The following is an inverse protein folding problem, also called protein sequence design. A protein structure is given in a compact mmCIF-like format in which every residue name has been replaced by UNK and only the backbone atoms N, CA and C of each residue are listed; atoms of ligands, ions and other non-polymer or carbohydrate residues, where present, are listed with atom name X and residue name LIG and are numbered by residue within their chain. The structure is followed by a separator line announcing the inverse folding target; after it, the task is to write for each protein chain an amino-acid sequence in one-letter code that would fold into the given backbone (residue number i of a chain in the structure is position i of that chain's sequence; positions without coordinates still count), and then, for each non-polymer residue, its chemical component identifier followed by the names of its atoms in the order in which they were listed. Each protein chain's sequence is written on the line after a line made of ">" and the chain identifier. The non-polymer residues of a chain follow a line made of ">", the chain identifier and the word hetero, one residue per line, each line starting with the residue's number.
data_IF_060860568606
#
_entry.id   IF_060860568606
#
_cell.length_a   1.000
_cell.length_b   1.000
_cell.length_c   1.000
_cell.angle_alpha   90.00
_cell.angle_beta   90.00
_cell.angle_gamma   90.00
#
_symmetry.space_group_name_H-M   'P 1'
#
loop_
_entity.id
_entity.type
_entity.pdbx_description
1 polymer ?
#
# COMPACT_ATOMS: atom_id res chain seq x y z
N UNK A 1 36.34 42.43 -2.92
CA UNK A 1 35.12 41.47 -1.93
C UNK A 1 36.01 40.51 -0.78
N UNK A 2 35.75 40.61 0.76
CA UNK A 2 37.09 40.25 1.30
C UNK A 2 36.71 38.80 1.98
N UNK A 3 37.83 38.01 2.15
CA UNK A 3 37.31 36.87 2.87
C UNK A 3 36.29 36.64 3.70
N UNK A 4 36.21 34.98 3.67
CA UNK A 4 36.38 34.40 4.64
C UNK A 4 35.17 33.45 5.54
N UNK A 5 35.14 32.41 5.20
CA UNK A 5 34.84 31.14 6.33
C UNK A 5 34.16 30.13 6.34
N UNK A 6 34.59 29.05 6.07
CA UNK A 6 34.02 27.53 6.52
C UNK A 6 33.36 27.28 7.88
N UNK A 7 32.58 26.85 8.00
CA UNK A 7 31.89 25.22 9.01
C UNK A 7 31.10 24.82 9.07
N UNK A 8 31.47 23.64 9.51
CA UNK A 8 30.89 22.12 8.71
C UNK A 8 30.09 21.72 10.30
N UNK A 9 28.60 21.39 9.97
CA UNK A 9 28.48 20.55 11.34
C UNK A 9 27.43 19.11 10.25
N UNK A 10 28.41 18.15 10.13
CA UNK A 10 27.98 16.68 10.75
C UNK A 10 27.38 16.37 11.62
N UNK A 11 25.84 16.07 11.27
CA UNK A 11 24.89 15.10 12.24
C UNK A 11 25.20 13.57 11.98
N UNK A 12 25.35 12.92 13.24
CA UNK A 12 25.53 11.62 13.50
C UNK A 12 24.42 11.39 13.64
N UNK A 13 23.56 9.96 13.34
CA UNK A 13 22.21 9.56 14.13
C UNK A 13 22.83 8.04 14.14
N UNK A 14 22.79 8.08 15.25
CA UNK A 14 22.80 6.51 16.13
C UNK A 14 21.51 6.43 16.69
N UNK A 15 20.75 5.23 16.42
CA UNK A 15 21.17 3.67 16.52
C UNK A 15 20.15 3.18 17.63
N UNK A 16 19.03 2.22 16.93
CA UNK A 16 18.61 1.59 17.54
C UNK A 16 17.70 -0.16 16.99
N UNK A 17 18.78 -0.45 16.72
CA UNK A 17 17.62 -1.64 16.11
C UNK A 17 17.22 -2.82 17.25
N UNK A 18 16.03 -2.94 17.67
CA UNK A 18 16.13 -3.77 18.54
C UNK A 18 15.60 -5.43 17.93
N UNK A 19 16.34 -6.11 17.77
CA UNK A 19 15.98 -7.61 17.19
C UNK A 19 15.57 -7.93 18.66
N UNK A 20 14.18 -8.28 18.49
CA UNK A 20 13.37 -9.39 19.46
C UNK A 20 13.68 -10.53 18.49
N UNK A 21 14.56 -11.15 19.15
CA UNK A 21 14.65 -12.75 18.57
C UNK A 21 14.16 -13.77 19.47
N UNK A 22 13.78 -14.66 19.41
CA UNK A 22 13.28 -15.80 19.79
C UNK A 22 12.57 -16.01 20.67
N UNK A 23 11.65 -16.41 21.30
CA UNK A 23 10.82 -17.83 20.18
C UNK A 23 11.22 -19.07 21.56
N UNK A 24 10.05 -18.96 22.70
CA UNK A 24 10.25 -20.16 23.50
C UNK A 24 9.03 -21.07 23.74
N UNK A 25 9.03 -22.42 22.80
CA UNK A 25 8.31 -23.58 23.48
C UNK A 25 6.63 -23.16 23.89
N UNK A 26 6.24 -24.51 23.05
CA UNK A 26 5.01 -25.45 23.33
C UNK A 26 4.59 -25.78 22.47
N UNK A 27 4.53 -27.16 21.54
CA UNK A 27 3.60 -28.20 21.56
C UNK A 27 2.63 -28.20 21.79
N UNK A 28 1.62 -28.19 21.28
CA UNK A 28 -0.28 -28.63 21.76
C UNK A 28 -0.90 -28.67 20.51
N UNK A 29 -1.70 -29.22 20.83
CA UNK A 29 -2.47 -30.61 19.60
C UNK A 29 -3.13 -29.57 19.02
N UNK A 30 -3.47 -30.07 17.63
CA UNK A 30 -4.46 -30.02 16.31
C UNK A 30 -6.09 -29.76 17.39
N UNK A 31 -6.41 -28.45 16.59
CA UNK A 31 -7.90 -27.58 16.44
C UNK A 31 -7.77 -27.50 14.88
N UNK A 32 -8.93 -28.63 14.07
CA UNK A 32 -9.32 -28.64 12.72
C UNK A 32 -10.22 -27.49 13.11
N UNK A 33 -10.10 -26.27 12.38
CA UNK A 33 -11.49 -25.20 12.33
C UNK A 33 -10.94 -23.98 11.62
N UNK A 34 -11.25 -24.05 9.85
CA UNK A 34 -10.76 -22.70 9.12
C UNK A 34 -12.17 -21.49 9.86
N UNK A 35 -12.16 -20.87 10.82
CA UNK A 35 -12.63 -19.96 10.68
C UNK A 35 -12.53 -19.10 9.88
N UNK A 36 -13.49 -18.67 9.13
CA UNK A 36 -14.56 -18.09 8.16
C UNK A 36 -13.86 -16.57 8.66
N UNK A 37 -12.77 -15.58 8.83
CA UNK A 37 -12.20 -14.81 9.88
C UNK A 37 -10.91 -14.34 9.51
N UNK A 38 -9.82 -14.77 9.13
CA UNK A 38 -8.38 -14.37 8.73
C UNK A 38 -8.31 -13.81 8.27
N UNK A 39 -8.62 -12.31 8.22
CA UNK A 39 -8.46 -10.95 7.18
C UNK A 39 -7.15 -10.80 7.98
N UNK A 40 -6.71 -11.14 6.27
CA UNK A 40 -5.23 -10.73 6.24
C UNK A 40 -4.68 -9.82 6.73
N UNK A 41 -3.94 -9.18 6.85
CA UNK A 41 -3.41 -7.70 7.26
C UNK A 41 -3.17 -6.65 5.67
N UNK A 42 -4.40 -6.43 5.58
CA UNK A 42 -4.67 -5.33 4.46
C UNK A 42 -3.96 -4.18 4.94
N UNK A 43 -2.62 -4.21 4.68
CA UNK A 43 -1.85 -2.89 4.50
C UNK A 43 -2.74 -2.09 3.01
N UNK A 44 -3.87 -1.40 3.57
CA UNK A 44 -4.10 -0.86 2.41
C UNK A 44 -3.39 0.58 2.21
N UNK A 45 -2.57 0.69 1.53
CA UNK A 45 -2.06 2.03 0.85
C UNK A 45 -3.02 2.21 0.52
N UNK A 46 -4.17 3.17 1.45
CA UNK A 46 -5.92 3.58 0.96
C UNK A 46 -5.27 4.77 0.35
N UNK A 47 -5.99 4.71 -1.41
CA UNK A 47 -6.02 5.68 -2.09
C UNK A 47 -7.82 5.82 -1.99
N UNK A 48 -7.95 6.90 -1.62
CA UNK A 48 -9.17 7.58 -1.06
C UNK A 48 -10.21 7.54 -3.07
N UNK A 49 -11.41 7.04 -2.88
CA UNK A 49 -11.85 7.64 -4.03
C UNK A 49 -12.64 9.05 -4.14
N UNK A 50 -11.83 9.44 -5.30
CA UNK A 50 -12.54 10.97 -5.97
C UNK A 50 -13.90 10.97 -5.81
N UNK A 51 -14.69 11.86 -5.08
CA UNK A 51 -15.68 11.89 -4.95
C UNK A 51 -16.45 12.72 -6.55
N UNK A 52 -16.14 12.75 -7.16
CA UNK A 52 -16.38 12.94 -8.51
C UNK A 52 -16.73 11.66 -9.62
N UNK A 53 -15.67 10.50 -8.78
CA UNK A 53 -15.76 8.94 -9.09
C UNK A 53 -17.12 8.54 -8.05
N UNK A 54 -17.79 9.32 -7.47
CA UNK A 54 -19.11 8.63 -7.05
C UNK A 54 -20.20 8.88 -7.62
N UNK A 55 -20.27 8.28 -9.09
CA UNK A 55 -21.29 7.88 -9.96
C UNK A 55 -22.35 7.02 -9.64
N UNK A 56 -23.66 6.89 -10.04
CA UNK A 56 -24.30 5.84 -9.95
C UNK A 56 -24.15 4.68 -11.02
N UNK A 57 -23.17 5.32 -12.40
CA UNK A 57 -22.94 4.68 -13.71
C UNK A 57 -21.90 4.24 -13.84
N UNK A 58 -21.16 4.46 -12.34
CA UNK A 58 -19.47 3.73 -11.94
C UNK A 58 -19.47 2.85 -11.51
N UNK A 59 -19.32 2.07 -12.37
CA UNK A 59 -19.54 0.23 -11.46
C UNK A 59 -17.94 -0.35 -11.11
N UNK A 60 -17.16 0.34 -11.41
CA UNK A 60 -16.10 -0.11 -10.92
C UNK A 60 -15.46 -0.56 -9.62
N UNK A 61 -14.97 -1.58 -8.96
CA UNK A 61 -14.70 -1.66 -7.45
C UNK A 61 -14.03 -0.88 -7.08
N UNK A 62 -13.98 -0.24 -5.61
CA UNK A 62 -13.15 0.41 -4.59
C UNK A 62 -11.71 -0.91 -4.42
N UNK A 63 -10.66 -1.09 -5.29
CA UNK A 63 -9.62 -1.95 -4.89
C UNK A 63 -8.54 -0.94 -5.30
N UNK A 64 -7.52 -0.80 -4.70
CA UNK A 64 -6.12 -0.09 -4.89
C UNK A 64 -5.43 -1.14 -5.62
N UNK A 65 -4.75 -0.44 -7.15
CA UNK A 65 -3.70 -0.92 -7.92
C UNK A 65 -2.36 -0.21 -7.74
N UNK A 66 -1.40 -0.85 -8.51
CA UNK A 66 0.01 -0.19 -8.51
C UNK A 66 -0.47 0.01 -10.08
N UNK A 67 -0.56 1.65 -10.61
CA UNK A 67 -0.41 1.82 -11.73
C UNK A 67 1.40 2.09 -12.28
N UNK A 68 1.72 1.46 -13.51
CA UNK A 68 3.08 1.30 -13.42
C UNK A 68 3.91 2.09 -14.44
N UNK A 69 3.16 2.66 -14.88
CA UNK A 69 3.03 4.17 -16.30
C UNK A 69 2.82 5.36 -15.19
N UNK A 70 2.98 5.66 -14.09
CA UNK A 70 3.21 6.97 -13.10
C UNK A 70 4.05 6.70 -11.58
N UNK A 71 3.95 5.02 -11.58
CA UNK A 71 4.75 4.43 -10.20
C UNK A 71 3.80 5.08 -9.47
N UNK A 72 2.44 5.17 -8.96
CA UNK A 72 2.02 5.36 -8.16
C UNK A 72 0.80 4.27 -7.61
N UNK A 73 -0.22 4.60 -6.59
CA UNK A 73 -1.06 3.64 -6.26
C UNK A 73 -2.37 4.49 -6.70
N UNK A 74 -3.14 3.53 -7.27
CA UNK A 74 -4.50 4.40 -7.94
C UNK A 74 -5.83 3.58 -7.11
N UNK A 75 -7.11 4.03 -7.05
CA UNK A 75 -7.90 3.63 -6.62
C UNK A 75 -8.97 3.19 -8.27
N UNK A 76 -9.12 1.95 -8.48
CA UNK A 76 -9.66 1.36 -9.90
C UNK A 76 -10.67 2.44 -10.28
N UNK A 77 -12.04 2.47 -9.35
CA UNK A 77 -12.96 3.47 -9.56
C UNK A 77 -12.47 5.29 -10.04
N UNK A 78 -11.21 5.17 -9.43
CA UNK A 78 -10.75 6.43 -9.87
C UNK A 78 -10.22 6.72 -11.33
N UNK A 79 -9.99 5.83 -12.03
CA UNK A 79 -9.25 5.29 -13.29
C UNK A 79 -10.07 6.57 -14.21
N UNK A 80 -11.49 6.38 -14.19
CA UNK A 80 -12.24 7.47 -15.04
C UNK A 80 -13.06 8.23 -14.19
N UNK A 81 -13.19 8.81 -14.10
CA UNK A 81 -14.38 10.17 -13.15
C UNK A 81 -15.03 10.77 -14.11
N UNK A 82 -15.13 9.63 -15.28
CA UNK A 82 -17.29 10.39 -15.57
C UNK A 82 -17.80 9.35 -16.35
N UNK A 83 -18.50 9.28 -17.36
CA UNK A 83 -19.14 8.08 -18.02
C UNK A 83 -18.66 8.07 -19.33
N UNK A 84 -17.43 7.66 -19.02
CA UNK A 84 -16.29 7.32 -20.13
C UNK A 84 -16.39 5.95 -20.27
N UNK A 85 -16.61 5.13 -21.64
CA UNK A 85 -16.24 3.45 -21.50
C UNK A 85 -15.37 2.74 -21.15
N UNK A 86 -14.77 1.90 -20.18
CA UNK A 86 -13.68 1.54 -19.77
C UNK A 86 -14.03 0.19 -20.40
N UNK A 87 -12.74 -0.60 -20.75
CA UNK A 87 -12.80 -1.97 -21.20
C UNK A 87 -11.19 -2.07 -20.04
N UNK A 88 -11.70 -3.29 -18.93
CA UNK A 88 -11.21 -3.55 -18.44
C UNK A 88 -10.66 -5.45 -19.04
N UNK A 89 -9.03 -5.74 -19.29
CA UNK A 89 -8.73 -6.81 -19.25
C UNK A 89 -7.70 -7.18 -18.34
N UNK A 90 -7.70 -8.08 -18.36
CA UNK A 90 -7.18 -9.10 -17.39
C UNK A 90 -6.51 -10.59 -18.06
N UNK A 91 -5.50 -10.84 -17.16
CA UNK A 91 -4.25 -12.17 -17.97
C UNK A 91 -3.19 -12.15 -16.88
N UNK A 92 -3.01 -13.44 -16.39
CA UNK A 92 -2.71 -13.48 -15.75
C UNK A 92 -0.78 -14.07 -16.38
N UNK A 93 0.12 -14.09 -16.37
CA UNK A 93 1.35 -14.32 -16.52
C UNK A 93 1.11 -16.03 -16.19
N UNK A 94 1.69 -16.94 -16.20
CA UNK A 94 2.33 -18.69 -16.11
C UNK A 94 3.23 -18.78 -15.15
#
# INVERSE_FOLDING_TARGET
>A
MTFGARRIIASVIIGALALAACGGGGEGDSGSGVAAGEQLPQVADAVEVDPAADIATNLMPDVVVDNLNDRNKVNVRNYAVADTPILLWMWAPH
#
